data_IF_954189999654
#
_entry.id   IF_954189999654
#
_cell.length_a   1.000
_cell.length_b   1.000
_cell.length_c   1.000
_cell.angle_alpha   90.00
_cell.angle_beta   90.00
_cell.angle_gamma   90.00
#
_symmetry.space_group_name_H-M   'P 1'
#
loop_
_entity.id
_entity.type
_entity.pdbx_description
1 polymer ?
#
# COMPACT_ATOMS: atom_id res chain seq x y z
N UNK A 1 11.10 17.85 3.25
CA UNK A 1 10.34 19.39 3.26
C UNK A 1 11.42 20.33 2.05
N UNK A 2 11.06 19.86 0.96
CA UNK A 2 11.27 20.79 -0.10
C UNK A 2 10.38 22.16 -0.82
N UNK A 3 9.23 21.79 0.00
CA UNK A 3 8.29 22.67 -0.20
C UNK A 3 8.23 23.71 1.23
N UNK A 4 7.88 25.03 0.75
CA UNK A 4 7.58 26.29 1.68
C UNK A 4 6.43 27.00 1.86
N UNK A 5 6.00 26.45 0.80
CA UNK A 5 4.67 27.03 0.56
C UNK A 5 3.44 27.06 1.98
N UNK A 6 3.75 25.84 2.71
CA UNK A 6 3.01 25.77 3.90
C UNK A 6 3.40 25.05 4.52
N UNK A 7 3.76 25.57 5.98
CA UNK A 7 4.18 24.52 7.25
C UNK A 7 3.42 23.32 7.65
N UNK A 8 3.94 22.04 7.49
CA UNK A 8 3.71 20.82 8.16
C UNK A 8 4.79 20.12 8.64
N UNK A 9 4.38 19.13 9.32
CA UNK A 9 5.34 18.46 9.78
C UNK A 9 5.23 17.29 9.34
N UNK A 10 6.06 16.22 9.53
CA UNK A 10 6.14 14.95 9.08
C UNK A 10 6.42 13.60 10.09
N UNK A 11 5.62 12.70 10.30
CA UNK A 11 5.84 11.84 10.86
C UNK A 11 6.43 10.15 9.78
N UNK A 12 7.55 9.92 10.09
CA UNK A 12 7.66 8.04 9.09
C UNK A 12 7.49 7.29 9.98
N UNK A 13 5.59 6.98 9.99
CA UNK A 13 5.53 5.74 10.57
C UNK A 13 5.52 4.08 10.20
N UNK A 14 6.44 3.59 10.37
CA UNK A 14 6.14 2.24 9.81
C UNK A 14 5.70 1.23 11.32
N UNK A 15 4.42 0.59 10.89
CA UNK A 15 3.73 -0.75 11.46
C UNK A 15 4.45 -2.00 11.19
N UNK A 16 4.78 -3.02 12.40
CA UNK A 16 5.47 -3.68 11.88
C UNK A 16 4.68 -4.81 12.53
N UNK A 17 3.57 -5.27 11.45
CA UNK A 17 3.00 -6.36 11.68
C UNK A 17 3.07 -8.11 12.29
N UNK A 18 4.55 -8.33 12.06
CA UNK A 18 5.53 -9.33 12.79
C UNK A 18 6.22 -9.68 11.59
N UNK A 19 7.16 -8.87 11.03
CA UNK A 19 7.89 -9.10 10.13
C UNK A 19 9.07 -10.15 10.28
N UNK A 20 9.88 -10.62 9.40
CA UNK A 20 10.84 -11.19 9.72
C UNK A 20 11.96 -10.38 9.94
N UNK A 21 13.30 -10.73 10.25
CA UNK A 21 14.50 -9.95 10.51
C UNK A 21 14.68 -9.22 9.17
N UNK A 22 14.96 -10.09 8.42
CA UNK A 22 15.46 -9.55 6.84
C UNK A 22 14.59 -8.62 6.37
N UNK A 23 12.90 -8.56 6.24
CA UNK A 23 12.57 -7.63 5.99
C UNK A 23 12.44 -6.43 6.59
N UNK A 24 12.74 -6.43 7.65
CA UNK A 24 13.15 -5.37 9.21
C UNK A 24 13.70 -4.38 8.55
N UNK A 25 15.10 -5.15 8.05
CA UNK A 25 16.50 -4.81 7.74
C UNK A 25 16.51 -3.99 6.46
N UNK A 26 15.53 -4.65 5.67
CA UNK A 26 15.43 -3.72 4.44
C UNK A 26 14.55 -2.24 4.36
N UNK A 27 13.56 -2.53 5.54
CA UNK A 27 13.04 -1.01 5.65
C UNK A 27 13.64 0.50 6.42
N UNK A 28 14.98 -0.53 7.18
CA UNK A 28 15.72 0.36 8.24
C UNK A 28 17.05 0.88 7.32
N UNK A 29 17.34 -0.13 6.60
CA UNK A 29 18.27 0.22 5.38
C UNK A 29 17.78 1.39 4.26
N UNK A 30 16.89 1.12 4.09
CA UNK A 30 16.07 2.29 3.11
C UNK A 30 15.66 3.70 3.73
N UNK A 31 15.71 3.37 5.15
CA UNK A 31 15.22 4.79 5.81
C UNK A 31 16.78 5.55 6.16
N UNK A 32 17.67 4.75 6.50
CA UNK A 32 19.21 5.20 6.33
C UNK A 32 19.47 5.77 5.08
N UNK A 33 19.54 4.73 4.14
CA UNK A 33 19.67 5.67 2.80
C UNK A 33 19.34 6.75 2.72
N UNK A 34 18.13 6.69 2.19
CA UNK A 34 17.37 8.06 2.12
C UNK A 34 17.16 9.36 3.13
N UNK A 35 17.83 9.02 4.25
CA UNK A 35 18.02 10.22 5.94
C UNK A 35 17.04 10.38 6.29
N UNK A 36 15.99 9.37 6.53
CA UNK A 36 14.16 9.84 6.79
C UNK A 36 14.44 9.06 7.94
N UNK A 37 14.26 9.78 9.69
CA UNK A 37 13.86 9.09 10.82
C UNK A 37 12.46 8.57 10.87
N UNK A 38 12.24 7.13 11.07
CA UNK A 38 11.28 6.82 10.94
C UNK A 38 10.63 6.55 12.40
N UNK A 39 9.77 5.94 12.99
CA UNK A 39 8.76 5.77 14.02
C UNK A 39 7.84 4.00 13.57
N UNK A 40 9.13 3.64 14.91
CA UNK A 40 8.27 1.57 14.21
C UNK A 40 7.56 1.23 15.14
N UNK A 41 6.31 1.00 15.04
CA UNK A 41 5.49 0.24 16.29
C UNK A 41 5.31 -1.00 15.84
N UNK A 42 5.12 -2.37 16.67
CA UNK A 42 5.33 -3.83 16.33
C UNK A 42 3.24 -3.48 16.67
N UNK A 43 3.11 -4.80 16.04
CA UNK A 43 1.42 -5.24 16.25
C UNK A 43 1.59 -6.73 15.72
N UNK A 44 0.40 -7.42 16.19
CA UNK A 44 0.41 -8.64 16.57
C UNK A 44 -0.50 -9.33 15.34
N UNK A 45 -1.06 -8.21 14.40
CA UNK A 45 -1.60 -8.31 13.52
C UNK A 45 -1.78 -9.96 12.25
N UNK A 46 -0.26 -10.21 12.35
CA UNK A 46 0.19 -11.76 11.59
C UNK A 46 -0.35 -12.74 12.47
N UNK A 47 -0.14 -12.98 13.88
CA UNK A 47 -0.76 -13.75 14.06
C UNK A 47 -2.03 -13.50 14.38
N UNK A 48 -2.85 -12.81 15.09
CA UNK A 48 -4.10 -12.85 15.19
C UNK A 48 -5.27 -12.75 13.51
N UNK A 49 -3.92 -12.76 12.28
CA UNK A 49 -5.20 -13.80 10.75
C UNK A 49 -4.55 -14.42 10.88
N UNK A 50 -3.57 -15.32 11.11
CA UNK A 50 -3.03 -16.77 10.49
C UNK A 50 -4.47 -17.66 11.14
N UNK A 51 -5.02 -17.33 11.88
CA UNK A 51 -6.13 -18.38 12.57
C UNK A 51 -7.49 -18.18 12.00
N UNK A 52 -7.65 -16.91 10.95
CA UNK A 52 -8.71 -17.15 10.38
C UNK A 52 -8.80 -17.47 8.62
N UNK A 53 -9.37 -18.56 8.68
CA UNK A 53 -9.69 -18.84 7.12
C UNK A 53 -10.39 -18.33 6.02
N UNK A 54 -11.39 -17.58 6.65
CA UNK A 54 -12.16 -16.25 5.23
C UNK A 54 -11.30 -14.89 5.25
N UNK A 55 -11.06 -14.74 4.06
CA UNK A 55 -10.77 -13.93 4.02
C UNK A 55 -9.39 -12.84 4.70
N UNK A 56 -8.24 -13.41 4.76
CA UNK A 56 -7.55 -12.82 5.72
C UNK A 56 -6.54 -11.72 5.43
N UNK A 57 -6.65 -12.09 4.36
CA UNK A 57 -6.04 -10.35 3.70
C UNK A 57 -6.92 -8.96 4.10
N UNK A 58 -8.34 -9.35 3.95
CA UNK A 58 -9.00 -8.16 3.93
C UNK A 58 -9.08 -7.97 5.58
N UNK A 59 -8.95 -8.68 6.19
CA UNK A 59 -8.74 -8.34 7.98
C UNK A 59 -7.84 -8.21 8.33
N UNK A 60 -6.65 -8.18 7.83
CA UNK A 60 -5.29 -7.77 8.30
C UNK A 60 -5.15 -6.42 7.34
N UNK A 61 -5.83 -5.82 6.52
CA UNK A 61 -5.82 -4.80 5.37
C UNK A 61 -6.30 -3.76 5.94
N UNK A 62 -7.76 -4.27 6.98
CA UNK A 62 -8.46 -3.42 7.86
C UNK A 62 -8.07 -2.65 9.17
N UNK A 63 -7.80 -4.20 10.29
CA UNK A 63 -6.94 -3.85 11.14
C UNK A 63 -5.43 -3.17 11.35
N UNK A 64 -4.86 -3.52 10.17
CA UNK A 64 -3.62 -3.00 9.90
C UNK A 64 -4.01 -0.87 9.79
N UNK A 65 -5.23 -0.60 9.00
CA UNK A 65 -5.42 0.45 8.67
C UNK A 65 -6.07 1.15 9.84
N UNK A 66 -6.85 0.35 11.00
CA UNK A 66 -6.95 1.31 12.14
C UNK A 66 -5.98 1.50 13.01
N UNK A 67 -5.05 0.48 13.18
CA UNK A 67 -3.38 0.76 13.97
C UNK A 67 -2.65 1.87 13.35
N UNK A 68 -2.67 1.85 12.50
CA UNK A 68 -2.28 3.20 11.92
C UNK A 68 -2.84 4.66 12.09
N UNK A 69 -3.88 4.50 12.08
CA UNK A 69 -4.88 6.13 12.46
C UNK A 69 -4.89 6.53 13.87
N UNK A 70 -5.31 4.82 14.61
CA UNK A 70 -4.83 4.81 16.16
C UNK A 70 -3.39 5.58 16.59
N UNK A 71 -2.46 5.29 16.07
CA UNK A 71 -1.17 5.62 16.19
C UNK A 71 -0.92 6.62 15.29
N UNK A 72 -1.23 7.20 14.39
CA UNK A 72 -0.79 8.51 13.87
C UNK A 72 -2.00 9.19 14.73
N UNK A 73 -2.92 9.58 15.56
CA UNK A 73 -3.92 10.36 16.23
C UNK A 73 -3.41 10.64 17.47
N UNK A 74 -2.52 9.60 17.87
CA UNK A 74 -1.58 9.76 19.23
C UNK A 74 -0.56 10.51 19.39
N UNK A 75 0.30 10.38 18.29
CA UNK A 75 1.65 11.55 17.67
C UNK A 75 1.09 12.74 16.97
N UNK A 76 -0.44 13.18 17.06
CA UNK A 76 -0.99 14.60 17.06
C UNK A 76 -0.87 14.51 15.95
N UNK A 77 -1.05 13.69 14.54
CA UNK A 77 -0.82 13.42 13.36
C UNK A 77 -2.59 14.51 12.62
N UNK A 78 -3.27 14.81 11.65
CA UNK A 78 -4.67 15.24 11.17
C UNK A 78 -4.62 14.29 10.34
N UNK A 79 -3.21 14.50 9.65
CA UNK A 79 -3.75 13.28 8.09
C UNK A 79 -2.65 12.33 7.96
N UNK A 80 -3.29 10.84 7.25
CA UNK A 80 -2.53 9.61 6.87
C UNK A 80 -1.91 9.63 5.35
N UNK A 81 -0.83 10.10 5.08
CA UNK A 81 -0.25 9.61 3.48
C UNK A 81 -0.06 8.52 3.30
N UNK A 82 -0.54 7.83 2.34
CA UNK A 82 -0.72 6.69 1.69
C UNK A 82 -0.23 6.41 0.75
N UNK A 83 0.78 5.75 0.11
CA UNK A 83 1.85 5.27 -1.12
C UNK A 83 1.19 4.69 -2.22
N UNK A 84 -0.69 4.76 -2.19
CA UNK A 84 -1.51 4.66 -3.19
C UNK A 84 -1.27 5.47 -4.64
N UNK A 85 -0.63 4.63 -5.45
CA UNK A 85 -0.06 5.55 -7.03
C UNK A 85 -1.47 5.61 -8.23
N UNK A 86 -1.11 5.58 -8.99
CA UNK A 86 -2.08 5.95 -10.21
C UNK A 86 -2.64 4.47 -10.84
N UNK A 87 -1.41 3.64 -11.09
CA UNK A 87 -1.99 2.58 -11.48
C UNK A 87 -3.12 1.92 -10.11
N UNK A 88 -2.58 1.76 -8.99
CA UNK A 88 -3.54 1.44 -7.90
C UNK A 88 -5.31 1.65 -7.98
N UNK A 89 -5.10 3.05 -8.71
CA UNK A 89 -6.47 3.80 -8.65
C UNK A 89 -6.93 3.19 -10.05
N UNK A 90 -6.68 2.78 -10.95
CA UNK A 90 -6.88 2.04 -12.17
C UNK A 90 -7.29 1.05 -11.78
N UNK A 91 -6.10 -0.35 -11.27
CA UNK A 91 -7.06 -1.12 -10.88
C UNK A 91 -8.03 -1.60 -10.02
N UNK A 92 -8.01 -0.56 -9.12
CA UNK A 92 -9.31 -0.54 -7.86
C UNK A 92 -10.83 -0.55 -8.95
N UNK A 93 -10.95 0.48 -10.08
CA UNK A 93 -11.75 1.11 -10.51
C UNK A 93 -12.28 -0.45 -11.45
N UNK A 94 -10.98 -1.01 -11.76
CA UNK A 94 -11.49 -2.10 -13.17
C UNK A 94 -12.15 -3.12 -12.25
N UNK A 95 -11.44 -3.49 -10.90
CA UNK A 95 -11.70 -4.59 -9.86
C UNK A 95 -13.39 -3.94 -9.34
N UNK A 96 -13.57 -2.98 -9.39
CA UNK A 96 -15.21 -2.90 -8.92
C UNK A 96 -16.29 -2.90 -10.35
N UNK A 97 -15.65 -2.72 -11.63
CA UNK A 97 -16.74 -2.88 -12.01
C UNK A 97 -16.50 -4.24 -12.82
N UNK A 98 -15.16 -5.17 -13.02
CA UNK A 98 -15.21 -6.36 -13.52
C UNK A 98 -16.15 -7.40 -12.74
N UNK A 99 -16.06 -7.32 -10.83
CA UNK A 99 -15.85 -8.35 -9.73
C UNK A 99 -16.90 -8.02 -8.93
N UNK A 100 -17.46 -6.62 -8.68
CA UNK A 100 -18.31 -5.88 -8.16
C UNK A 100 -19.32 -5.49 -8.94
N UNK A 101 -19.93 -5.57 -10.13
CA UNK A 101 -21.05 -4.45 -10.69
C UNK A 101 -20.75 -2.88 -10.11
N UNK A 102 -19.81 -2.53 -10.22
CA UNK A 102 -19.81 -1.38 -9.40
C UNK A 102 -18.78 -0.10 -9.74
N UNK A 103 -19.30 0.66 -10.11
CA UNK A 103 -17.95 2.00 -10.10
C UNK A 103 -16.99 2.49 -8.50
N UNK A 104 -16.46 1.60 -8.16
CA UNK A 104 -15.88 2.34 -7.20
C UNK A 104 -14.40 2.98 -7.39
N UNK A 105 -13.80 3.80 -7.07
CA UNK A 105 -13.29 4.93 -7.06
C UNK A 105 -12.52 5.22 -5.88
N UNK A 106 -10.97 4.99 -6.22
CA UNK A 106 -10.48 5.60 -4.89
C UNK A 106 -9.54 7.02 -5.30
N UNK A 107 -10.56 7.77 -4.05
CA UNK A 107 -10.43 9.03 -3.91
C UNK A 107 -8.90 9.57 -3.76
N UNK A 108 -8.15 10.46 -4.10
CA UNK A 108 -7.06 11.35 -3.75
C UNK A 108 -7.12 11.68 -2.04
N UNK A 109 -7.98 12.44 -1.66
CA UNK A 109 -8.66 12.79 -0.20
C UNK A 109 -9.84 12.22 0.06
N UNK A 110 -9.71 11.86 1.76
CA UNK A 110 -10.96 11.32 2.52
C UNK A 110 -10.78 11.77 3.38
N UNK A 111 -11.93 11.57 4.24
CA UNK A 111 -11.90 12.07 5.46
C UNK A 111 -12.48 10.95 6.21
N UNK A 112 -11.97 10.73 7.49
CA UNK A 112 -11.85 9.23 8.01
C UNK A 112 -13.54 9.55 8.80
N UNK A 113 -14.23 8.68 8.48
CA UNK A 113 -15.74 8.79 9.43
C UNK A 113 -15.38 7.97 10.77
N UNK A 114 -14.35 7.05 10.92
CA UNK A 114 -13.88 6.16 12.15
C UNK A 114 -13.02 6.70 13.17
N UNK A 115 -12.05 7.83 12.42
CA UNK A 115 -11.45 9.10 13.15
C UNK A 115 -11.20 9.76 13.40
N UNK A 116 -12.38 10.91 14.04
CA UNK A 116 -12.92 12.36 13.59
C UNK A 116 -11.57 13.17 14.08
N UNK A 117 -11.97 14.26 12.65
CA UNK A 117 -10.44 14.83 12.80
C UNK A 117 -9.38 14.37 11.79
N UNK A 118 -9.40 13.25 11.71
CA UNK A 118 -8.26 12.56 10.62
C UNK A 118 -8.95 12.60 9.37
N UNK A 119 -7.54 12.88 8.32
CA UNK A 119 -8.00 12.79 6.60
C UNK A 119 -6.85 11.65 6.58
N UNK A 120 -7.27 11.10 5.03
CA UNK A 120 -6.46 10.33 4.58
C UNK A 120 -6.49 10.87 2.83
N UNK A 121 -4.75 10.93 3.03
CA UNK A 121 -4.28 11.35 1.71
C UNK A 121 -3.16 10.79 0.39
N UNK A 122 -3.62 10.55 -0.97
CA UNK A 122 -2.51 10.02 -1.40
C UNK A 122 -1.85 10.93 -2.51
N UNK A 123 -0.85 10.87 -1.96
CA UNK A 123 0.56 12.50 -2.55
C UNK A 123 1.06 11.92 -4.00
N UNK A 124 0.63 10.44 -4.40
CA UNK A 124 1.43 9.87 -5.21
C UNK A 124 0.06 9.54 -6.51
N UNK A 125 -0.95 10.03 -6.49
CA UNK A 125 -2.21 9.32 -7.23
C UNK A 125 -2.09 9.76 -8.46
N UNK A 126 -1.41 10.69 -9.15
CA UNK A 126 -0.98 11.10 -10.38
C UNK A 126 0.26 10.22 -10.62
N UNK A 127 1.23 9.63 -10.22
CA UNK A 127 2.48 9.09 -10.38
C UNK A 127 2.30 7.64 -10.46
N UNK A 128 3.16 7.14 -11.55
CA UNK A 128 2.86 6.36 -12.24
C UNK A 128 3.78 4.99 -11.55
N UNK A 129 3.42 3.82 -11.51
CA UNK A 129 4.21 2.51 -11.36
C UNK A 129 5.24 2.47 -11.59
N UNK A 130 5.57 2.48 -12.90
CA UNK A 130 6.64 2.51 -13.80
C UNK A 130 7.85 3.67 -13.00
N UNK A 131 7.63 4.87 -12.85
CA UNK A 131 8.23 6.17 -12.36
C UNK A 131 8.80 5.57 -11.03
N UNK A 132 7.85 5.17 -10.27
CA UNK A 132 8.31 4.69 -9.02
C UNK A 132 9.46 4.07 -8.83
N UNK A 133 9.46 2.11 -9.93
CA UNK A 133 10.10 1.66 -10.48
C UNK A 133 11.44 2.07 -10.36
N UNK A 134 11.38 3.04 -11.36
CA UNK A 134 12.74 3.89 -12.05
C UNK A 134 13.72 4.77 -10.65
N UNK A 135 12.08 5.39 -10.29
CA UNK A 135 12.78 6.11 -8.48
C UNK A 135 13.78 5.04 -7.81
N UNK A 136 13.43 4.21 -7.78
CA UNK A 136 13.79 3.15 -6.51
C UNK A 136 14.96 2.83 -7.15
N UNK A 137 14.99 2.23 -8.11
CA UNK A 137 16.26 2.03 -8.72
C UNK A 137 17.57 2.48 -9.09
N UNK A 138 17.15 4.10 -9.39
CA UNK A 138 17.94 5.40 -9.07
C UNK A 138 18.85 5.35 -7.81
N UNK A 139 18.19 5.01 -6.72
CA UNK A 139 18.37 5.70 -5.75
C UNK A 139 19.22 4.61 -4.63
N UNK A 140 18.98 3.45 -5.38
CA UNK A 140 19.43 1.73 -5.18
C UNK A 140 18.64 1.42 -3.67
N UNK A 141 17.31 1.42 -3.77
CA UNK A 141 16.00 1.06 -2.84
C UNK A 141 15.64 -0.40 -2.88
N UNK A 142 15.77 -1.45 -2.11
CA UNK A 142 14.91 -2.38 -2.46
C UNK A 142 13.72 -2.37 -1.44
N UNK A 143 12.49 -2.81 -2.25
CA UNK A 143 11.67 -2.66 -1.78
C UNK A 143 10.96 -4.09 -1.54
N UNK A 144 9.93 -4.41 -0.05
CA UNK A 144 9.61 -5.36 0.24
C UNK A 144 8.18 -6.09 -0.79
N UNK A 145 8.50 -7.21 -1.45
CA UNK A 145 7.56 -7.34 -2.63
C UNK A 145 6.17 -8.20 -1.50
N UNK A 146 6.43 -9.15 -0.56
CA UNK A 146 5.46 -9.56 0.07
C UNK A 146 6.14 -10.12 1.79
N UNK A 147 5.52 -9.53 2.79
CA UNK A 147 6.12 -10.14 3.78
C UNK A 147 5.43 -11.12 4.45
N UNK A 148 4.13 -11.31 4.46
CA UNK A 148 2.89 -12.43 4.51
C UNK A 148 3.65 -13.43 4.38
N UNK A 149 3.28 -14.39 5.84
CA UNK A 149 3.42 -15.79 5.91
C UNK A 149 2.80 -16.76 5.03
N UNK A 150 1.14 -16.00 4.50
CA UNK A 150 0.43 -16.18 3.54
C UNK A 150 0.77 -15.94 2.40
N UNK A 151 1.72 -15.29 1.91
CA UNK A 151 1.88 -14.94 0.60
C UNK A 151 3.41 -15.93 0.78
N UNK A 152 4.09 -16.18 1.45
CA UNK A 152 4.93 -17.13 1.28
C UNK A 152 4.46 -18.50 1.15
N UNK A 153 3.67 -18.93 1.62
CA UNK A 153 2.85 -19.99 1.39
C UNK A 153 1.91 -20.35 0.35
N UNK A 154 1.58 -18.75 -0.54
CA UNK A 154 0.56 -18.96 -1.85
C UNK A 154 2.09 -19.11 -3.23
N UNK A 155 3.16 -18.76 -2.92
CA UNK A 155 4.32 -18.99 -3.50
C UNK A 155 4.79 -19.93 -4.03
N UNK A 156 4.40 -21.24 -2.70
CA UNK A 156 5.07 -22.42 -3.05
C UNK A 156 4.14 -22.94 -3.03
N UNK A 157 2.97 -23.02 -3.48
CA UNK A 157 1.58 -23.87 -4.14
C UNK A 157 1.08 -23.63 -5.00
N UNK A 158 1.97 -23.98 -6.24
CA UNK A 158 1.14 -24.46 -7.81
C UNK A 158 -0.52 -23.90 -7.99
N UNK A 159 -1.55 -24.06 -7.07
CA UNK A 159 -2.71 -23.89 -7.53
C UNK A 159 -2.98 -22.66 -7.86
N UNK A 160 -3.31 -22.63 -9.42
CA UNK A 160 -3.64 -22.12 -10.13
C UNK A 160 -5.16 -21.21 -9.67
N UNK A 161 -5.53 -21.56 -8.77
CA UNK A 161 -6.74 -21.13 -8.51
C UNK A 161 -7.10 -19.87 -7.17
N UNK A 162 -5.76 -19.25 -6.57
CA UNK A 162 -5.58 -18.41 -6.02
C UNK A 162 -4.68 -16.96 -6.54
N UNK A 163 -4.82 -17.13 -8.07
CA UNK A 163 -4.21 -15.72 -8.89
C UNK A 163 -5.56 -14.67 -8.06
N UNK A 164 -5.08 -13.50 -7.38
CA UNK A 164 -5.74 -12.72 -6.05
C UNK A 164 -6.17 -11.69 -7.73
N UNK A 165 -7.67 -11.17 -7.43
CA UNK A 165 -7.97 -10.65 -8.85
C UNK A 165 -7.81 -9.26 -8.95
N UNK A 166 -6.32 -9.03 -8.37
CA UNK A 166 -5.56 -7.35 -8.51
C UNK A 166 -4.56 -8.05 -9.60
N UNK A 167 -3.97 -9.48 -9.52
CA UNK A 167 -3.03 -10.02 -10.40
C UNK A 167 -3.56 -10.38 -11.65
N UNK A 168 -5.22 -10.82 -12.20
CA UNK A 168 -5.69 -10.82 -13.33
C UNK A 168 -5.87 -9.20 -13.92
N UNK A 169 -6.40 -8.65 -13.13
CA UNK A 169 -6.69 -7.33 -13.48
C UNK A 169 -5.07 -6.41 -14.27
N UNK A 170 -4.18 -7.00 -13.49
CA UNK A 170 -2.61 -5.92 -13.55
C UNK A 170 -2.34 -6.86 -14.93
N UNK A 171 -2.84 -8.11 -15.14
CA UNK A 171 -2.29 -8.65 -16.48
C UNK A 171 -3.04 -8.09 -18.01
N UNK A 172 -4.48 -8.13 -17.49
CA UNK A 172 -5.25 -7.45 -18.50
C UNK A 172 -4.99 -6.22 -19.19
N UNK A 173 -4.28 -5.19 -18.00
CA UNK A 173 -4.20 -4.16 -18.13
C UNK A 173 -2.54 -4.22 -19.17
N UNK A 174 -1.91 -4.91 -19.04
CA UNK A 174 -0.57 -5.07 -19.12
C UNK A 174 -0.73 -5.81 -20.71
N UNK A 175 -2.38 -6.49 -21.27
CA UNK A 175 -2.43 -7.05 -22.32
C UNK A 175 -2.85 -6.37 -23.34
N UNK A 176 -4.07 -5.13 -22.38
CA UNK A 176 -4.92 -3.90 -23.30
C UNK A 176 -3.78 -3.15 -23.81
N UNK A 177 -2.68 -2.78 -23.22
CA UNK A 177 -1.57 -2.06 -23.22
C UNK A 177 -0.39 -2.43 -24.45
N UNK A 178 -0.45 -3.77 -25.03
CA UNK A 178 0.43 -4.22 -26.48
C UNK A 178 -1.12 -3.91 -27.42
N UNK A 179 -1.79 -3.70 -27.34
CA UNK A 179 -2.75 -3.53 -28.68
C UNK A 179 -3.20 -1.86 -28.61
N UNK A 180 -3.27 -0.76 -26.78
CA UNK A 180 -3.27 0.20 -26.82
C UNK A 180 -2.26 0.92 -26.02
N UNK A 181 -1.79 1.71 -26.52
CA UNK A 181 -0.28 2.50 -25.18
C UNK A 181 -0.80 3.02 -24.71
N UNK A 182 -1.77 4.12 -24.95
CA UNK A 182 -3.00 5.27 -24.13
C UNK A 182 -3.71 4.44 -23.24
N UNK A 183 -3.88 3.15 -22.92
CA UNK A 183 -4.79 2.76 -22.23
C UNK A 183 -5.19 2.66 -21.09
N UNK A 184 -3.72 3.74 -20.26
CA UNK A 184 -4.02 4.41 -19.63
C UNK A 184 -3.87 5.94 -19.10
N UNK A 185 -3.69 6.12 -20.74
CA UNK A 185 -3.30 7.89 -20.43
C UNK A 185 -4.80 8.52 -20.92
N UNK A 186 -6.00 7.53 -20.65
CA UNK A 186 -7.25 8.27 -21.44
C UNK A 186 -8.11 8.50 -20.00
#
# INVERSE_FOLDING_TARGET
KRHNKFHFDLVFLVMDPGYNEMNRQIIENNAKLLDIPITVFESDIFDAVYEIEKSPCYLCARMRRGYLYSKAKELGCNKIALGHHYDDVIETILMGMLYGAQVQTMMPKLHSTNFEGMELIRPMYLIREDDIKHWRDYNGLHFIQCACKFTEACATTENEENLSKRKEIKELIATLKKVNLYVKGN
#
